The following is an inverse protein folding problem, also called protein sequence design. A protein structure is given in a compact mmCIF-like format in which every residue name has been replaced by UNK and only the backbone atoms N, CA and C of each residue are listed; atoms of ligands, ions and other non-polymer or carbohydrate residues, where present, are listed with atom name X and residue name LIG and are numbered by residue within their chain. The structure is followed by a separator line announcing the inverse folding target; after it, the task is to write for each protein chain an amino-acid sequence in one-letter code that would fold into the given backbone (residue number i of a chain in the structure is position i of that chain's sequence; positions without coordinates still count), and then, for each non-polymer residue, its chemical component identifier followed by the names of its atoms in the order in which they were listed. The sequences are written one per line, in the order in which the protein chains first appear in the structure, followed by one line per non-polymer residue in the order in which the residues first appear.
data_IF_081996210065
#
_entry.id   IF_081996210065
#
_cell.length_a   1.000
_cell.length_b   1.000
_cell.length_c   1.000
_cell.angle_alpha   90.00
_cell.angle_beta   90.00
_cell.angle_gamma   90.00
#
_symmetry.space_group_name_H-M   'P 1'
#
loop_
_entity.id
_entity.type
_entity.pdbx_description
1 polymer ?
#
# COMPACT_ATOMS: atom_id res chain seq x y z
N UNK A 1 -14.37 -3.48 -25.31
CA UNK A 1 -13.84 -2.14 -25.32
C UNK A 1 -12.76 -2.13 -24.09
N UNK A 2 -11.86 -2.19 -24.31
CA UNK A 2 -10.34 -2.45 -23.00
C UNK A 2 -10.73 -1.15 -22.50
N UNK A 3 -10.72 -1.28 -21.31
CA UNK A 3 -10.17 -0.51 -20.02
C UNK A 3 -8.78 -0.24 -20.16
N UNK A 4 -8.18 1.08 -20.09
CA UNK A 4 -6.28 1.48 -19.44
C UNK A 4 -6.30 0.55 -18.31
N UNK A 5 -5.75 -0.47 -18.39
CA UNK A 5 -4.77 -1.09 -17.22
C UNK A 5 -3.65 0.25 -16.70
N UNK A 6 -3.78 0.54 -15.98
CA UNK A 6 -2.87 1.79 -15.16
C UNK A 6 -1.80 1.23 -15.16
N UNK A 7 -0.77 0.65 -16.09
CA UNK A 7 0.48 0.01 -16.76
C UNK A 7 1.02 0.59 -15.09
N UNK A 8 1.31 -0.81 -14.00
CA UNK A 8 2.08 -0.35 -13.07
C UNK A 8 3.60 -0.13 -13.85
N UNK A 9 4.44 0.91 -13.78
CA UNK A 9 5.51 1.12 -14.20
C UNK A 9 6.50 1.44 -13.14
N UNK A 10 7.85 0.70 -13.63
CA UNK A 10 8.83 0.97 -12.59
C UNK A 10 8.97 2.38 -12.10
N UNK A 11 9.07 3.14 -12.75
CA UNK A 11 9.05 4.92 -12.69
C UNK A 11 7.85 5.04 -11.11
N UNK A 12 6.56 4.36 -11.30
CA UNK A 12 5.44 4.75 -10.50
C UNK A 12 5.60 3.89 -9.44
N UNK A 13 6.11 2.77 -9.32
CA UNK A 13 6.69 2.07 -8.27
C UNK A 13 7.57 2.54 -7.23
N UNK A 14 8.98 3.43 -8.26
CA UNK A 14 9.93 3.58 -7.65
C UNK A 14 9.31 5.60 -6.52
N UNK A 15 8.73 6.07 -7.39
CA UNK A 15 8.28 7.32 -6.72
C UNK A 15 7.85 7.05 -5.46
N UNK A 16 6.45 5.74 -5.86
CA UNK A 16 5.70 5.31 -4.00
C UNK A 16 6.68 4.83 -3.05
N UNK A 17 8.07 4.55 -3.37
CA UNK A 17 8.95 3.91 -2.20
C UNK A 17 9.79 4.78 -1.79
N UNK A 18 9.99 6.03 -2.32
CA UNK A 18 10.68 7.32 -2.18
C UNK A 18 9.49 8.15 -1.27
N UNK A 19 8.43 8.45 -1.39
CA UNK A 19 7.47 9.32 -0.34
C UNK A 19 7.10 7.97 0.80
N UNK A 20 7.28 6.78 0.62
CA UNK A 20 7.17 6.24 2.00
C UNK A 20 8.24 6.74 3.14
N UNK A 21 9.57 6.57 2.47
CA UNK A 21 10.89 6.60 2.73
C UNK A 21 10.97 7.96 3.77
N UNK A 22 10.54 9.16 2.59
CA UNK A 22 10.46 10.73 2.87
C UNK A 22 9.33 11.18 3.99
N UNK A 23 8.00 10.32 3.99
CA UNK A 23 6.95 10.71 4.74
C UNK A 23 7.41 9.87 6.13
N UNK A 24 7.67 8.65 6.62
CA UNK A 24 7.78 7.92 7.70
C UNK A 24 9.57 7.11 7.56
N UNK A 25 10.29 8.10 8.06
CA UNK A 25 11.76 7.06 8.44
C UNK A 25 11.42 6.38 9.66
N UNK A 26 10.44 6.15 10.53
CA UNK A 26 10.15 5.55 11.86
C UNK A 26 9.75 4.16 10.99
N UNK A 27 9.04 3.57 9.91
CA UNK A 27 8.96 3.00 8.96
C UNK A 27 10.14 2.30 8.26
N UNK A 28 11.13 2.72 8.43
CA UNK A 28 12.63 2.01 7.89
C UNK A 28 12.80 1.15 8.51
N UNK A 29 12.89 1.25 9.71
CA UNK A 29 13.47 0.72 11.08
C UNK A 29 12.47 -0.30 11.90
N UNK A 30 11.06 -0.66 11.46
CA UNK A 30 10.22 -1.53 11.60
C UNK A 30 10.67 -2.85 12.73
N UNK A 31 12.13 -2.83 13.02
CA UNK A 31 13.23 -4.14 12.97
C UNK A 31 13.97 -4.13 14.33
N UNK A 32 13.14 -3.29 15.56
CA UNK A 32 14.12 -2.78 16.90
C UNK A 32 13.20 -3.67 17.95
N UNK A 33 11.53 -3.74 18.14
CA UNK A 33 11.33 -4.22 19.34
C UNK A 33 9.40 -4.78 18.59
N UNK A 34 8.88 -5.28 18.03
CA UNK A 34 7.57 -5.69 17.86
C UNK A 34 7.27 -6.32 15.90
N UNK A 35 7.16 -7.45 16.17
CA UNK A 35 7.29 -8.58 14.70
C UNK A 35 5.77 -8.00 14.21
N UNK A 36 6.04 -7.95 13.33
CA UNK A 36 5.03 -7.75 12.36
C UNK A 36 3.42 -6.38 12.21
N UNK A 37 4.01 -5.54 11.23
CA UNK A 37 3.31 -4.48 11.34
C UNK A 37 2.22 -4.84 9.69
N UNK A 38 1.48 -5.76 10.02
CA UNK A 38 1.21 -6.07 7.95
C UNK A 38 -0.04 -4.86 8.07
N UNK A 39 0.28 -4.46 6.58
CA UNK A 39 -1.00 -3.74 6.09
C UNK A 39 -1.97 -4.19 5.28
N UNK A 40 -3.16 -3.82 5.91
CA UNK A 40 -4.02 -3.91 5.60
C UNK A 40 -4.75 -3.10 4.70
N UNK A 41 -5.52 -3.48 3.47
CA UNK A 41 -6.16 -2.39 2.91
C UNK A 41 -7.74 -3.24 2.88
N UNK A 42 -8.71 -2.14 3.15
CA UNK A 42 -9.71 -2.26 2.99
C UNK A 42 -10.27 -1.53 1.24
N UNK A 43 -11.14 -2.07 0.68
CA UNK A 43 -12.13 -1.14 -0.12
C UNK A 43 -13.60 -1.34 0.03
N UNK A 44 -13.96 -0.32 0.11
CA UNK A 44 -15.59 0.22 0.32
C UNK A 44 -16.47 0.70 -0.80
N UNK A 45 -17.69 -0.10 -0.90
CA UNK A 45 -18.45 0.40 -1.62
C UNK A 45 -19.44 1.96 -0.80
N UNK A 46 -20.20 2.52 -2.12
CA UNK A 46 -20.28 4.35 -1.83
C UNK A 46 -21.49 4.29 -0.63
N UNK A 47 -21.78 3.15 -0.07
CA UNK A 47 -22.48 2.89 0.79
C UNK A 47 -21.43 2.71 2.08
N UNK A 48 -20.49 2.51 2.62
CA UNK A 48 -19.39 2.06 3.54
C UNK A 48 -19.29 0.77 3.53
N UNK A 49 -20.51 -0.40 2.93
CA UNK A 49 -19.67 -1.67 2.56
C UNK A 49 -18.80 -2.18 2.39
N UNK A 50 -17.81 -2.86 3.22
CA UNK A 50 -16.54 -3.59 2.40
C UNK A 50 -16.40 -4.68 1.43
N UNK A 51 -15.95 -4.59 0.26
CA UNK A 51 -16.28 -4.88 -1.34
C UNK A 51 -15.19 -6.07 -1.28
N UNK A 52 -14.14 -5.73 -0.84
CA UNK A 52 -12.46 -6.74 -0.43
C UNK A 52 -12.02 -6.18 0.66
N UNK A 53 -10.95 -6.91 0.79
CA UNK A 53 -10.13 -6.83 2.19
C UNK A 53 -8.43 -7.92 1.66
N UNK A 54 -7.52 -7.18 2.04
CA UNK A 54 -6.47 -8.04 1.26
C UNK A 54 -5.18 -7.80 2.67
N UNK A 55 -4.29 -8.61 2.99
CA UNK A 55 -3.60 -8.08 4.17
C UNK A 55 -2.32 -8.63 3.91
N UNK A 56 -0.99 -7.70 3.84
CA UNK A 56 -0.01 -8.07 3.76
C UNK A 56 1.16 -8.06 4.30
N UNK A 57 1.98 -9.13 4.95
CA UNK A 57 3.19 -8.91 6.02
C UNK A 57 4.41 -8.15 5.31
#
# INVERSE_FOLDING_TARGET
SGKPQSEITEGLMNAIEVGIRAFDPCLSCATHAMGQMPLIIEVQDARGNVIAEEVRD
#
